data_IF_751162706726
#
_entry.id   IF_751162706726
#
_cell.length_a   1.000
_cell.length_b   1.000
_cell.length_c   1.000
_cell.angle_alpha   90.00
_cell.angle_beta   90.00
_cell.angle_gamma   90.00
#
_symmetry.space_group_name_H-M   'P 1'
#
loop_
_entity.id
_entity.type
_entity.pdbx_description
1 polymer ?
#
# COMPACT_ATOMS: atom_id res chain seq x y z
N UNK A 1 12.15 0.67 15.62
CA UNK A 1 12.81 -0.65 15.00
C UNK A 1 12.02 -1.66 14.96
N UNK A 2 11.52 -1.97 16.19
CA UNK A 2 10.21 -3.32 15.92
C UNK A 2 8.95 -3.35 14.71
N UNK A 3 8.61 -2.19 14.58
CA UNK A 3 7.29 -1.88 13.63
C UNK A 3 8.00 -2.23 12.27
N UNK A 4 9.07 -1.75 12.08
CA UNK A 4 9.51 -1.62 10.70
C UNK A 4 9.91 -3.10 10.34
N UNK A 5 10.36 -3.96 11.44
CA UNK A 5 10.68 -5.66 10.99
C UNK A 5 9.35 -6.16 10.66
N UNK A 6 8.36 -5.70 11.60
CA UNK A 6 6.80 -6.30 11.41
C UNK A 6 6.20 -6.12 10.42
N UNK A 7 6.45 -4.71 9.41
CA UNK A 7 5.82 -4.28 8.50
C UNK A 7 6.61 -4.90 7.02
N UNK A 8 7.92 -4.86 7.27
CA UNK A 8 8.81 -5.92 6.40
C UNK A 8 8.55 -7.07 6.32
N UNK A 9 8.34 -7.60 7.54
CA UNK A 9 7.60 -9.61 7.15
C UNK A 9 6.17 -9.31 6.58
N UNK A 10 5.46 -8.76 6.69
CA UNK A 10 4.38 -8.59 6.61
C UNK A 10 4.02 -8.21 4.89
N UNK A 11 4.70 -7.05 4.44
CA UNK A 11 5.11 -7.47 3.01
C UNK A 11 5.44 -8.16 2.76
N UNK A 12 6.65 -8.63 2.93
CA UNK A 12 7.52 -9.83 2.23
C UNK A 12 6.07 -11.23 2.18
N UNK A 13 5.75 -11.33 3.01
CA UNK A 13 4.46 -12.55 3.31
C UNK A 13 3.56 -12.21 2.34
N UNK A 14 3.24 -11.05 2.16
CA UNK A 14 2.00 -10.49 0.96
C UNK A 14 2.89 -10.54 -0.62
N UNK A 15 4.29 -10.43 -0.78
CA UNK A 15 4.70 -10.45 -2.08
C UNK A 15 4.94 -11.69 -2.25
N UNK A 16 5.37 -12.59 -1.45
CA UNK A 16 5.67 -14.08 -1.78
C UNK A 16 5.48 -15.05 -3.30
N UNK A 17 4.16 -14.84 -3.49
CA UNK A 17 3.73 -15.26 -4.85
C UNK A 17 3.96 -14.16 -6.04
N UNK A 18 4.48 -12.86 -6.18
CA UNK A 18 5.07 -12.17 -7.25
C UNK A 18 5.99 -12.23 -7.28
N UNK A 19 6.73 -12.69 -6.24
CA UNK A 19 8.82 -13.06 -6.35
C UNK A 19 8.37 -14.49 -6.58
N UNK A 20 7.41 -15.41 -6.57
CA UNK A 20 7.62 -16.91 -6.90
C UNK A 20 7.25 -16.55 -8.72
N UNK A 21 6.51 -16.12 -8.69
CA UNK A 21 5.94 -15.94 -10.61
C UNK A 21 7.34 -15.42 -11.13
N UNK A 22 8.07 -14.02 -10.62
CA UNK A 22 9.09 -13.09 -11.05
C UNK A 22 10.16 -14.33 -11.18
N UNK A 23 10.61 -15.29 -10.50
CA UNK A 23 11.63 -16.22 -10.44
C UNK A 23 11.43 -17.29 -11.54
N UNK A 24 9.97 -18.08 -11.65
CA UNK A 24 9.92 -18.93 -12.59
C UNK A 24 9.76 -18.37 -13.97
N UNK A 25 9.48 -16.83 -14.33
CA UNK A 25 9.88 -15.89 -15.19
C UNK A 25 11.06 -15.89 -15.66
N UNK A 26 12.08 -15.59 -15.04
CA UNK A 26 13.45 -15.36 -14.72
C UNK A 26 14.28 -16.91 -15.04
N UNK A 27 13.55 -18.04 -14.92
CA UNK A 27 14.30 -19.14 -15.22
C UNK A 27 14.11 -19.75 -16.50
N UNK A 28 13.06 -19.64 -16.92
CA UNK A 28 12.18 -19.56 -18.06
C UNK A 28 12.90 -18.64 -19.69
N UNK A 29 13.47 -17.66 -19.12
CA UNK A 29 14.27 -16.34 -20.45
C UNK A 29 15.59 -16.82 -19.80
N UNK A 30 16.76 -16.91 -20.97
CA UNK A 30 17.72 -17.28 -21.00
C UNK A 30 18.49 -15.19 -20.93
N UNK A 31 18.33 -15.36 -19.89
CA UNK A 31 18.65 -13.80 -18.83
C UNK A 31 20.00 -13.50 -19.14
N UNK A 32 21.07 -12.97 -19.97
CA UNK A 32 22.48 -12.86 -19.83
C UNK A 32 22.46 -11.47 -19.65
N UNK A 33 22.80 -11.15 -18.41
CA UNK A 33 23.24 -9.85 -17.77
C UNK A 33 23.82 -9.18 -18.05
N UNK A 34 25.06 -9.98 -19.32
CA UNK A 34 25.92 -8.85 -19.91
C UNK A 34 25.39 -7.92 -21.04
N UNK A 35 24.00 -8.56 -21.40
CA UNK A 35 23.43 -7.23 -22.36
C UNK A 35 22.32 -6.23 -21.71
N UNK A 36 22.57 -5.50 -22.25
CA UNK A 36 21.06 -4.23 -21.18
C UNK A 36 19.45 -4.25 -22.15
N UNK A 37 19.92 -5.26 -23.84
CA UNK A 37 18.46 -5.31 -24.22
C UNK A 37 17.82 -6.52 -23.48
N UNK A 38 18.52 -7.50 -23.12
CA UNK A 38 18.20 -8.74 -22.05
C UNK A 38 17.56 -8.15 -21.10
N UNK A 39 18.04 -7.31 -20.52
CA UNK A 39 17.57 -6.86 -18.81
C UNK A 39 16.01 -5.63 -18.83
N UNK A 40 16.54 -4.72 -20.21
CA UNK A 40 15.00 -4.21 -20.59
C UNK A 40 13.88 -5.18 -20.76
N UNK A 41 14.00 -6.06 -21.60
CA UNK A 41 13.09 -7.26 -22.08
C UNK A 41 12.62 -7.87 -20.99
N UNK A 42 13.41 -8.21 -19.87
CA UNK A 42 12.89 -9.06 -18.77
C UNK A 42 12.21 -7.92 -17.74
N UNK A 43 12.03 -6.39 -17.72
CA UNK A 43 11.88 -5.77 -16.98
C UNK A 43 10.16 -5.40 -17.65
N UNK A 44 10.19 -5.03 -19.39
CA UNK A 44 9.01 -5.60 -19.99
C UNK A 44 8.03 -6.95 -19.97
N UNK A 45 8.67 -8.03 -20.10
CA UNK A 45 8.41 -9.25 -20.21
C UNK A 45 7.97 -10.26 -19.08
N UNK A 46 9.21 -10.07 -18.50
CA UNK A 46 9.46 -11.58 -16.79
C UNK A 46 8.80 -10.39 -15.67
N UNK A 47 8.48 -9.34 -15.86
CA UNK A 47 7.64 -8.59 -14.38
C UNK A 47 6.31 -8.57 -14.73
N UNK A 48 5.30 -9.45 -15.75
CA UNK A 48 4.22 -9.64 -15.83
C UNK A 48 3.34 -9.43 -14.42
N UNK A 49 3.49 -10.30 -13.61
CA UNK A 49 2.86 -10.49 -12.45
C UNK A 49 3.16 -9.51 -11.25
N UNK A 50 4.11 -8.51 -11.74
CA UNK A 50 4.48 -7.46 -10.54
C UNK A 50 3.92 -5.91 -11.42
N UNK A 51 3.78 -6.16 -12.76
CA UNK A 51 3.02 -5.17 -13.22
C UNK A 51 1.57 -5.13 -12.87
N UNK A 52 0.74 -6.16 -13.09
CA UNK A 52 -0.65 -6.51 -12.61
C UNK A 52 -0.45 -6.25 -11.50
N UNK A 53 0.16 -6.80 -10.40
CA UNK A 53 -0.02 -6.14 -8.91
C UNK A 53 -0.34 -4.85 -9.24
N UNK A 54 1.28 -3.97 -9.81
CA UNK A 54 0.88 -2.25 -9.50
C UNK A 54 -0.03 -1.84 -9.87
N UNK A 55 -0.98 -2.29 -11.09
CA UNK A 55 -1.85 -1.82 -11.85
C UNK A 55 -3.56 -1.93 -10.98
N UNK A 56 -3.88 -3.16 -10.45
CA UNK A 56 -4.45 -3.46 -9.97
C UNK A 56 -4.38 -2.51 -8.32
N UNK A 57 -3.78 -2.44 -7.48
CA UNK A 57 -3.36 -1.74 -6.35
C UNK A 57 -3.42 0.42 -7.04
N UNK A 58 -3.20 0.15 -7.79
CA UNK A 58 -3.46 1.72 -8.29
C UNK A 58 -4.21 2.62 -8.76
N UNK A 59 -4.21 3.24 -8.57
CA UNK A 59 -6.02 4.48 -8.86
C UNK A 59 -5.61 4.56 -10.49
N UNK A 60 -6.70 4.49 -11.54
CA UNK A 60 -6.34 4.57 -12.88
C UNK A 60 -6.48 6.32 -13.25
N UNK A 61 -6.85 6.76 -12.78
CA UNK A 61 -6.92 8.24 -12.71
C UNK A 61 -5.22 8.37 -12.85
N UNK A 62 -4.44 8.36 -11.73
CA UNK A 62 -3.38 8.25 -11.37
C UNK A 62 -1.71 7.84 -12.60
N UNK A 63 -2.44 6.35 -12.75
CA UNK A 63 -1.66 5.78 -13.84
C UNK A 63 -1.95 6.17 -14.85
N UNK A 64 -3.13 6.69 -15.56
CA UNK A 64 -3.43 7.58 -17.00
C UNK A 64 -2.34 9.35 -16.82
N UNK A 65 -2.39 9.28 -15.52
CA UNK A 65 -1.53 11.00 -15.47
C UNK A 65 -0.62 11.07 -15.58
N UNK A 66 0.43 9.79 -14.96
CA UNK A 66 1.70 9.25 -15.17
C UNK A 66 2.15 9.44 -16.26
N UNK A 67 1.49 8.31 -17.17
CA UNK A 67 1.66 7.53 -18.31
C UNK A 67 1.50 8.80 -19.01
N UNK A 68 0.33 10.02 -19.34
CA UNK A 68 0.42 11.02 -20.47
C UNK A 68 2.11 11.56 -20.11
N UNK A 69 2.65 12.04 -18.92
CA UNK A 69 3.69 12.73 -18.71
C UNK A 69 4.71 12.23 -19.22
N UNK A 70 4.99 10.59 -19.03
CA UNK A 70 6.02 9.92 -19.69
C UNK A 70 5.49 10.04 -21.10
N UNK A 71 4.59 9.68 -21.72
CA UNK A 71 4.88 10.08 -23.10
C UNK A 71 5.62 11.28 -24.02
N UNK A 72 4.90 12.27 -23.51
CA UNK A 72 4.86 13.63 -23.61
C UNK A 72 6.78 13.93 -23.83
N UNK A 73 7.37 13.39 -22.27
CA UNK A 73 8.98 13.57 -22.25
C UNK A 73 9.56 12.68 -23.55
N UNK A 74 9.02 11.78 -24.00
CA UNK A 74 9.67 10.48 -24.73
C UNK A 74 9.00 11.18 -26.60
N UNK A 75 8.66 11.98 -26.66
CA UNK A 75 8.55 12.82 -27.72
C UNK A 75 8.08 11.82 -28.67
N UNK A 76 7.05 11.15 -28.06
CA UNK A 76 6.19 9.83 -29.06
C UNK A 76 4.86 10.26 -29.23
N UNK A 77 4.27 10.83 -30.48
CA UNK A 77 2.84 11.75 -30.62
C UNK A 77 2.07 10.43 -31.38
N UNK A 78 2.29 9.46 -30.54
CA UNK A 78 1.04 7.88 -30.61
C UNK A 78 -0.18 8.10 -29.92
N UNK A 79 -1.27 8.64 -30.15
CA UNK A 79 -2.45 8.54 -29.59
C UNK A 79 -2.69 7.17 -29.44
N UNK A 80 -2.55 5.98 -29.08
CA UNK A 80 -2.68 4.76 -29.34
C UNK A 80 -3.27 4.21 -28.02
N UNK A 81 -4.40 4.08 -27.51
CA UNK A 81 -5.42 3.72 -27.02
C UNK A 81 -4.60 2.40 -25.50
N UNK A 82 -4.40 3.33 -23.96
CA UNK A 82 -4.07 2.91 -23.47
C UNK A 82 -4.95 1.10 -23.04
N UNK A 83 -4.07 0.53 -23.19
CA UNK A 83 -3.97 -1.22 -23.42
C UNK A 83 -3.25 -1.30 -22.04
N UNK A 84 -3.73 -2.45 -21.05
CA UNK A 84 -3.09 -2.85 -19.69
C UNK A 84 -1.27 -3.08 -20.02
N UNK A 85 -1.65 -3.96 -21.16
CA UNK A 85 -0.18 -4.60 -21.58
C UNK A 85 1.00 -3.56 -22.06
N UNK A 86 0.77 -2.34 -22.55
CA UNK A 86 1.15 -1.34 -23.13
C UNK A 86 2.16 -0.19 -21.85
N UNK A 87 1.30 -0.48 -20.82
CA UNK A 87 1.50 0.83 -19.77
C UNK A 87 3.13 0.53 -19.00
N UNK A 88 4.12 1.45 -18.98
CA UNK A 88 5.23 1.13 -18.71
C UNK A 88 5.63 1.03 -16.71
N UNK A 89 6.50 0.70 -16.14
CA UNK A 89 6.23 0.20 -14.96
C UNK A 89 7.02 1.23 -14.14
N UNK A 90 7.52 2.63 -15.08
CA UNK A 90 8.52 3.30 -14.41
C UNK A 90 6.83 4.69 -14.31
N UNK A 91 5.70 4.07 -14.95
CA UNK A 91 4.62 5.51 -15.16
C UNK A 91 4.04 4.94 -13.74
N UNK A 92 3.94 3.32 -13.47
CA UNK A 92 2.88 2.74 -12.56
C UNK A 92 3.71 2.94 -10.99
N UNK A 93 4.71 2.98 -10.97
CA UNK A 93 5.41 3.04 -9.61
C UNK A 93 5.00 4.38 -8.89
N UNK A 94 4.93 5.46 -9.05
CA UNK A 94 5.19 6.80 -8.79
C UNK A 94 3.31 6.50 -8.56
N UNK A 95 2.43 5.97 -9.52
CA UNK A 95 0.59 5.94 -9.35
C UNK A 95 0.53 5.30 -8.40
N UNK A 96 1.11 3.96 -8.09
CA UNK A 96 0.98 3.36 -6.92
C UNK A 96 1.59 3.54 -5.53
N UNK A 97 2.53 4.28 -5.82
CA UNK A 97 2.85 4.82 -4.51
C UNK A 97 2.36 5.92 -3.65
N UNK A 98 1.87 6.74 -4.82
CA UNK A 98 0.60 7.58 -4.35
C UNK A 98 -0.74 7.20 -3.80
N UNK A 99 -1.11 6.28 -4.32
CA UNK A 99 -2.72 5.40 -4.29
C UNK A 99 -2.43 4.93 -2.70
N UNK A 100 -1.30 3.85 -2.29
CA UNK A 100 -0.87 3.29 -1.53
C UNK A 100 -0.94 3.93 -0.80
N UNK A 101 -0.66 5.54 -0.40
CA UNK A 101 -0.52 6.81 0.25
C UNK A 101 -1.96 7.31 0.69
N UNK A 102 -2.80 6.97 -0.22
CA UNK A 102 -3.86 7.37 0.03
C UNK A 102 -4.77 6.75 0.81
N UNK A 103 -4.59 5.71 0.07
CA UNK A 103 -5.21 4.42 0.78
C UNK A 103 -5.28 4.06 2.51
N UNK A 104 -3.73 4.37 2.84
CA UNK A 104 -3.43 4.23 4.13
C UNK A 104 -3.67 5.48 5.45
N UNK A 105 -3.97 6.31 4.43
CA UNK A 105 -4.55 7.70 5.22
C UNK A 105 -6.08 7.63 5.50
N UNK A 106 -6.52 6.73 4.69
CA UNK A 106 -7.74 6.82 4.93
C UNK A 106 -8.45 5.55 5.96
N UNK A 107 -7.29 4.72 6.16
CA UNK A 107 -6.85 3.40 6.90
C UNK A 107 -6.80 4.39 8.56
N UNK A 108 -6.02 5.15 8.29
CA UNK A 108 -5.43 5.62 9.39
C UNK A 108 -6.49 6.30 10.25
N UNK A 109 -7.46 7.39 9.40
CA UNK A 109 -8.10 7.94 9.68
C UNK A 109 -9.31 7.26 10.29
N UNK A 110 -9.74 6.34 9.87
CA UNK A 110 -10.33 4.91 10.58
C UNK A 110 -10.36 4.72 11.61
N UNK A 111 -8.80 4.46 12.10
CA UNK A 111 -8.04 3.83 13.08
C UNK A 111 -7.93 4.63 14.29
N UNK A 112 -8.03 5.81 13.80
CA UNK A 112 -7.80 6.85 14.72
C UNK A 112 -9.09 7.62 15.05
N UNK A 113 -10.84 7.22 14.82
CA UNK A 113 -11.57 8.11 14.64
C UNK A 113 -12.23 7.89 16.48
N UNK A 114 -12.28 6.16 16.59
CA UNK A 114 -12.79 5.69 18.18
C UNK A 114 -11.76 6.21 19.05
N UNK A 115 -10.87 7.00 18.86
CA UNK A 115 -9.65 7.39 20.02
C UNK A 115 -9.87 8.28 20.26
N UNK A 116 -10.12 9.45 19.01
CA UNK A 116 -10.80 10.77 19.33
C UNK A 116 -12.19 10.88 19.97
N UNK A 117 -12.88 9.81 19.71
CA UNK A 117 -14.29 9.87 20.66
C UNK A 117 -14.04 10.11 22.02
N UNK A 118 -13.36 8.99 22.45
CA UNK A 118 -12.85 8.61 24.06
C UNK A 118 -11.96 9.91 24.09
N UNK A 119 -11.14 10.68 23.37
CA UNK A 119 -10.83 11.95 24.04
C UNK A 119 -11.93 13.14 24.23
N UNK A 120 -12.45 13.13 23.59
CA UNK A 120 -14.28 14.33 23.55
C UNK A 120 -14.25 13.75 24.85
N UNK A 121 -14.95 12.62 24.82
CA UNK A 121 -15.97 11.94 25.98
C UNK A 121 -15.25 12.34 26.93
N UNK A 122 -13.94 11.84 27.52
CA UNK A 122 -13.12 12.34 28.67
C UNK A 122 -13.39 13.93 29.60
N UNK A 123 -12.62 14.83 27.87
CA UNK A 123 -12.76 16.08 28.48
C UNK A 123 -14.40 16.71 28.71
N UNK A 124 -15.24 16.30 28.17
CA UNK A 124 -16.70 16.31 28.39
C UNK A 124 -17.04 16.21 30.18
N UNK A 125 -16.56 15.25 30.42
CA UNK A 125 -16.64 14.45 31.72
C UNK A 125 -16.05 15.10 32.89
N UNK A 126 -14.59 15.86 32.00
CA UNK A 126 -13.93 16.62 33.09
C UNK A 126 -14.09 17.89 33.37
N UNK A 127 -15.02 18.29 32.32
CA UNK A 127 -15.33 19.76 32.42
C UNK A 127 -16.89 19.86 33.11
N UNK A 128 -17.05 18.89 32.96
CA UNK A 128 -18.55 18.57 33.74
C UNK A 128 -18.10 18.72 34.98
N UNK A 129 -17.56 17.97 35.98
CA UNK A 129 -16.73 17.63 37.22
C UNK A 129 -15.57 19.09 37.45
N UNK A 130 -15.37 20.43 36.73
CA UNK A 130 -15.18 21.27 36.96
C UNK A 130 -13.59 20.85 37.54
N UNK A 131 -12.87 20.08 37.03
CA UNK A 131 -11.76 19.82 36.70
C UNK A 131 -10.96 20.29 35.78
N UNK A 132 -11.12 21.47 35.35
CA UNK A 132 -10.43 22.24 34.15
C UNK A 132 -8.68 22.42 34.38
N UNK A 133 -7.90 21.81 35.00
CA UNK A 133 -6.59 21.71 36.18
C UNK A 133 -5.91 20.43 35.38
N UNK A 134 -6.59 19.33 35.12
CA UNK A 134 -6.32 18.03 34.90
C UNK A 134 -6.62 17.83 33.37
N UNK A 135 -5.28 17.26 32.91
CA UNK A 135 -4.90 17.24 31.28
C UNK A 135 -5.80 15.92 30.73
N UNK A 136 -7.06 16.50 29.99
CA UNK A 136 -7.83 15.32 29.55
C UNK A 136 -7.00 13.78 29.39
N UNK A 137 -5.56 14.26 28.35
CA UNK A 137 -4.91 13.42 28.14
C UNK A 137 -4.19 12.30 28.83
N UNK A 138 -3.67 12.91 30.07
CA UNK A 138 -3.42 12.07 30.61
C UNK A 138 -4.68 10.87 31.29
N UNK A 139 -5.76 11.06 31.44
CA UNK A 139 -7.07 10.28 31.90
C UNK A 139 -7.20 9.46 30.51
N UNK A 140 -7.16 9.98 29.55
CA UNK A 140 -7.45 9.19 28.15
C UNK A 140 -6.60 7.81 27.55
N UNK A 141 -5.58 8.32 27.89
CA UNK A 141 -4.49 7.16 27.06
C UNK A 141 -4.49 6.11 27.98
N UNK A 142 -4.23 5.64 29.09
CA UNK A 142 -5.01 4.37 29.69
C UNK A 142 -6.05 4.01 29.36
N UNK A 143 -7.09 4.79 29.18
CA UNK A 143 -8.58 3.95 28.93
C UNK A 143 -8.46 3.26 27.13
N UNK A 144 -7.41 4.22 26.12
CA UNK A 144 -7.25 4.00 24.86
C UNK A 144 -6.78 3.13 24.68
N UNK A 145 -5.72 2.47 25.47
CA UNK A 145 -4.79 1.59 25.38
C UNK A 145 -5.51 0.44 26.19
N UNK A 146 -6.35 0.37 26.90
CA UNK A 146 -7.30 -1.11 27.19
C UNK A 146 -8.42 -1.10 25.84
N UNK A 147 -8.77 0.11 25.65
CA UNK A 147 -9.68 -0.32 24.42
C UNK A 147 -9.12 -1.09 23.14
N UNK A 148 -8.30 -0.51 23.22
CA UNK A 148 -7.31 -1.35 21.52
C UNK A 148 -6.78 -2.96 22.16
N UNK A 149 -6.53 -3.02 23.38
CA UNK A 149 -6.01 -4.31 23.63
C UNK A 149 -7.48 -5.44 23.94
N UNK A 150 -8.21 -4.80 24.41
CA UNK A 150 -9.81 -5.29 24.21
C UNK A 150 -10.09 -5.83 23.27
N UNK A 151 -10.36 -4.99 22.15
CA UNK A 151 -10.43 -5.30 20.80
C UNK A 151 -9.52 -6.47 20.11
N UNK A 152 -8.37 -7.15 20.54
CA UNK A 152 -7.65 -7.59 19.52
C UNK A 152 -6.87 -6.74 18.63
N UNK A 153 -6.70 -5.26 18.46
CA UNK A 153 -6.28 -4.17 18.01
C UNK A 153 -5.72 -4.44 17.04
N UNK A 154 -4.37 -5.51 17.04
CA UNK A 154 -2.93 -5.75 16.64
C UNK A 154 -3.87 -6.93 15.75
N UNK A 155 -4.48 -7.88 15.74
CA UNK A 155 -4.81 -9.21 15.38
C UNK A 155 -5.77 -8.52 14.05
N UNK A 156 -6.39 -8.04 14.50
CA UNK A 156 -7.80 -7.29 13.78
C UNK A 156 -6.93 -6.57 12.45
N UNK A 157 -5.97 -5.38 12.63
CA UNK A 157 -5.47 -4.47 11.87
C UNK A 157 -4.56 -5.38 11.11
N UNK A 158 -3.46 -6.45 11.27
CA UNK A 158 -2.62 -7.27 10.63
C UNK A 158 -3.51 -8.18 9.61
N UNK A 159 -4.68 -8.27 9.98
CA UNK A 159 -5.37 -9.51 9.45
C UNK A 159 -6.24 -8.54 8.30
N UNK A 160 -6.74 -7.72 8.27
CA UNK A 160 -7.41 -6.60 7.77
C UNK A 160 -6.18 -5.87 6.51
N UNK A 161 -5.07 -6.09 6.62
CA UNK A 161 -3.87 -5.99 5.82
C UNK A 161 -3.89 -6.33 4.97
N UNK A 162 -3.79 -7.43 5.57
CA UNK A 162 -2.90 -9.21 4.53
C UNK A 162 -4.42 -9.07 3.45
N UNK A 163 -5.53 -9.44 4.39
CA UNK A 163 -6.91 -10.03 3.45
C UNK A 163 -7.03 -9.24 1.98
N UNK A 164 -7.02 -7.12 2.15
CA UNK A 164 -7.13 -6.53 0.92
C UNK A 164 -5.89 -6.67 0.07
N UNK A 165 -4.79 -7.74 0.48
CA UNK A 165 -3.58 -7.74 -0.98
C UNK A 165 -3.80 -9.49 -1.37
N UNK A 166 -4.43 -10.02 -0.72
CA UNK A 166 -4.35 -11.50 -1.08
C UNK A 166 -5.21 -12.28 -1.98
N UNK A 167 -6.46 -11.64 -2.33
CA UNK A 167 -6.99 -11.65 -3.50
C UNK A 167 -5.94 -11.55 -5.30
N UNK A 168 -4.84 -11.54 -4.62
CA UNK A 168 -4.16 -12.27 -5.86
C UNK A 168 -3.49 -13.41 -6.00
N UNK A 169 -3.96 -14.26 -4.49
CA UNK A 169 -3.33 -15.70 -4.70
C UNK A 169 -4.87 -16.69 -5.25
N UNK A 170 -5.36 -16.21 -5.31
CA UNK A 170 -7.38 -17.29 -5.63
C UNK A 170 -7.74 -17.30 -7.07
N UNK A 171 -7.24 -16.45 -8.01
CA UNK A 171 -7.00 -16.46 -9.43
C UNK A 171 -5.55 -16.44 -10.34
N UNK A 172 -5.24 -17.43 -10.62
CA UNK A 172 -3.93 -17.57 -11.78
C UNK A 172 -4.63 -17.18 -12.85
#
# INVERSE_FOLDING_TARGET
MTLNGVALLLSMFVMMPVGKEIYYNSQNENLSFNNVASVVNFVETGMSGYKSYLIKYSEPELVSFFEKIQKVNSSEDNEEIIDDDNISIFSLLPAYALSEIKSAFIIGFYIYLPFVVVDLVISSVLLTLGMMMMSPVTISTPIKLILFVAMDGWTMLSKGLILQYFDLSINP
#
